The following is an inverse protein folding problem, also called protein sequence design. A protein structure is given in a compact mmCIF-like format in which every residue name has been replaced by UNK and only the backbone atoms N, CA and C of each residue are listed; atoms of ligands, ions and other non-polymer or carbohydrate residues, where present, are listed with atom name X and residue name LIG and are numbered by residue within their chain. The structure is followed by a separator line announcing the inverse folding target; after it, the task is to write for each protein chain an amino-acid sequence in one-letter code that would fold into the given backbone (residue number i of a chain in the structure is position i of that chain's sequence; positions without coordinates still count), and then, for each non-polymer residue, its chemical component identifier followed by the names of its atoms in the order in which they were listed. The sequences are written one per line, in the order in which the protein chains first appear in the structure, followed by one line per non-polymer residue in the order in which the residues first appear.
data_IF_780867097961
#
_entry.id   IF_780867097961
#
_cell.length_a   1.000
_cell.length_b   1.000
_cell.length_c   1.000
_cell.angle_alpha   90.00
_cell.angle_beta   90.00
_cell.angle_gamma   90.00
#
_symmetry.space_group_name_H-M   'P 1'
#
loop_
_entity.id
_entity.type
_entity.pdbx_description
1 polymer ?
#
# COMPACT_ATOMS: atom_id res chain seq x y z
N UNK A 1 5.80 12.90 -19.43
CA UNK A 1 6.55 12.13 -17.90
C UNK A 1 5.79 12.19 -16.78
N UNK A 2 4.51 11.25 -16.82
CA UNK A 2 3.62 10.84 -15.66
C UNK A 2 3.50 9.72 -15.95
N UNK A 3 4.10 8.26 -16.42
CA UNK A 3 3.71 7.08 -16.91
C UNK A 3 4.63 6.54 -15.98
N UNK A 4 5.54 6.97 -15.28
CA UNK A 4 6.64 6.52 -13.80
C UNK A 4 6.11 6.23 -12.61
N UNK A 5 5.22 7.67 -12.52
CA UNK A 5 4.83 8.26 -11.35
C UNK A 5 3.55 6.74 -11.34
N UNK A 6 2.40 6.79 -12.22
CA UNK A 6 1.75 6.28 -12.41
C UNK A 6 1.97 4.82 -12.17
N UNK A 7 3.08 4.26 -12.53
CA UNK A 7 3.25 2.80 -12.70
C UNK A 7 4.07 2.45 -10.66
N UNK A 8 4.95 3.40 -10.61
CA UNK A 8 5.25 3.37 -8.95
C UNK A 8 3.80 3.61 -8.28
N UNK A 9 2.60 3.77 -8.32
CA UNK A 9 1.39 3.78 -7.62
C UNK A 9 0.55 3.01 -7.64
N UNK A 10 0.49 2.11 -8.99
CA UNK A 10 -0.56 1.55 -9.39
C UNK A 10 0.29 0.43 -10.91
N UNK A 11 0.40 -0.45 -10.79
CA UNK A 11 0.85 -1.78 -11.82
C UNK A 11 0.45 -2.84 -12.08
N UNK A 12 -0.01 -3.02 -13.44
CA UNK A 12 -0.57 -4.12 -13.42
C UNK A 12 0.00 -5.21 -14.21
N UNK A 13 0.51 -5.85 -13.22
CA UNK A 13 2.02 -6.95 -13.43
C UNK A 13 1.03 -7.90 -14.73
N UNK A 14 1.93 -7.86 -15.43
CA UNK A 14 1.47 -8.78 -16.77
C UNK A 14 1.60 -10.29 -16.47
N UNK A 15 2.42 -10.91 -15.90
CA UNK A 15 2.63 -12.45 -15.78
C UNK A 15 1.37 -12.94 -15.09
N UNK A 16 1.33 -12.11 -13.75
CA UNK A 16 0.61 -13.02 -12.80
C UNK A 16 -0.83 -12.12 -12.71
N UNK A 17 -1.00 -10.95 -13.27
CA UNK A 17 -1.98 -10.18 -13.40
C UNK A 17 -2.81 -9.56 -12.17
N UNK A 18 -1.59 -9.55 -11.30
CA UNK A 18 -1.77 -8.97 -10.00
C UNK A 18 -1.53 -7.41 -10.22
N UNK A 19 -2.81 -6.77 -9.45
CA UNK A 19 -2.47 -5.01 -9.15
C UNK A 19 -2.28 -4.35 -8.06
N UNK A 20 -0.90 -3.98 -8.20
CA UNK A 20 -0.33 -3.66 -7.58
C UNK A 20 -0.94 -1.95 -7.18
N UNK A 21 -0.71 -1.98 -6.06
CA UNK A 21 -0.97 -0.60 -5.02
C UNK A 21 0.21 0.06 -4.62
N UNK A 22 0.68 1.05 -4.97
CA UNK A 22 1.74 1.82 -3.96
C UNK A 22 3.42 0.74 -4.23
N UNK A 23 3.54 -0.09 -5.09
CA UNK A 23 4.42 -0.81 -5.18
C UNK A 23 6.08 -0.66 -5.22
N UNK A 24 6.03 0.87 -5.44
CA UNK A 24 7.26 1.70 -5.58
C UNK A 24 7.08 2.94 -4.72
N UNK A 25 6.12 3.38 -3.84
CA UNK A 25 6.09 4.67 -3.04
C UNK A 25 7.34 4.92 -1.65
N UNK A 26 7.83 6.31 -2.02
CA UNK A 26 8.96 6.45 -1.29
C UNK A 26 8.73 6.23 0.41
N UNK A 27 9.44 5.75 0.71
CA UNK A 27 9.44 5.24 2.51
C UNK A 27 9.21 6.43 2.88
N UNK A 28 10.03 7.82 2.46
CA UNK A 28 9.65 9.07 3.17
C UNK A 28 8.40 10.16 3.28
N UNK A 29 7.63 9.28 2.46
CA UNK A 29 6.23 9.97 2.12
C UNK A 29 5.05 9.18 3.17
N UNK A 30 5.80 8.16 3.90
CA UNK A 30 4.73 7.73 4.99
C UNK A 30 5.56 7.87 6.30
N UNK A 31 5.64 9.67 6.50
CA UNK A 31 6.09 9.88 7.44
C UNK A 31 5.11 11.02 9.02
N UNK A 32 5.39 11.13 9.75
CA UNK A 32 3.78 11.84 10.28
C UNK A 32 3.64 12.85 10.06
N UNK A 33 4.83 13.73 9.75
CA UNK A 33 4.97 15.00 9.14
C UNK A 33 4.31 15.26 7.78
N UNK A 34 4.01 14.44 6.62
CA UNK A 34 3.46 14.26 5.79
C UNK A 34 1.80 14.24 5.39
N UNK A 35 1.34 14.98 4.46
CA UNK A 35 -0.04 14.99 4.06
C UNK A 35 -0.28 13.46 3.57
N UNK A 36 -1.32 12.65 4.03
CA UNK A 36 -1.74 11.72 3.39
C UNK A 36 -1.62 11.67 1.98
N UNK A 37 -0.68 10.34 1.49
CA UNK A 37 -0.74 9.66 0.39
C UNK A 37 -2.03 9.91 -0.38
N UNK A 38 -2.71 9.89 -1.68
CA UNK A 38 -3.74 9.82 -2.48
C UNK A 38 -3.69 9.79 -3.55
N UNK A 39 -3.93 8.61 -4.51
CA UNK A 39 -4.28 8.27 -5.90
C UNK A 39 -5.37 8.13 -6.38
N UNK A 40 -6.51 8.66 -7.01
CA UNK A 40 -7.62 8.55 -7.04
C UNK A 40 -7.84 8.66 -8.32
N UNK A 41 -8.87 7.78 -8.67
CA UNK A 41 -9.50 7.13 -9.95
C UNK A 41 -8.47 7.15 -11.46
N UNK A 42 -7.36 6.37 -10.50
CA UNK A 42 -6.32 5.36 -11.67
C UNK A 42 -6.76 4.41 -12.66
N UNK A 43 -6.89 4.40 -14.20
CA UNK A 43 -7.42 4.11 -14.92
C UNK A 43 -6.45 2.40 -15.06
N UNK A 44 -7.08 1.45 -14.91
CA UNK A 44 -6.24 0.33 -15.29
C UNK A 44 -6.99 -0.50 -16.16
N UNK A 45 -7.14 -1.69 -16.43
CA UNK A 45 -7.90 -2.52 -17.35
C UNK A 45 -8.61 -3.33 -16.62
N UNK A 46 -9.15 -3.19 -15.24
CA UNK A 46 -10.45 -3.19 -14.60
C UNK A 46 -11.35 -2.34 -13.97
N UNK A 47 -11.23 -1.43 -14.66
CA UNK A 47 -11.82 0.01 -14.14
C UNK A 47 -10.73 0.85 -13.80
N UNK A 48 -11.44 2.05 -12.93
CA UNK A 48 -11.26 2.64 -12.18
C UNK A 48 -11.04 2.50 -10.52
N UNK A 49 -9.53 2.43 -9.94
CA UNK A 49 -9.75 2.64 -8.49
C UNK A 49 -8.90 3.48 -8.41
N UNK A 50 -9.02 3.61 -6.63
CA UNK A 50 -8.64 4.12 -5.66
C UNK A 50 -7.93 4.11 -4.67
N UNK A 51 -6.73 4.61 -3.85
CA UNK A 51 -6.48 4.53 -3.04
C UNK A 51 -5.75 5.70 -2.38
N UNK A 52 -5.52 6.05 -0.61
CA UNK A 52 -4.55 6.69 0.40
C UNK A 52 -4.24 5.85 0.92
N UNK A 53 -3.28 6.02 1.65
CA UNK A 53 -2.31 5.68 2.63
C UNK A 53 -2.02 6.95 4.01
N UNK A 54 -2.47 6.85 5.29
CA UNK A 54 -2.19 8.06 6.23
C UNK A 54 -1.57 7.58 7.37
N UNK A 55 -0.43 8.46 7.84
CA UNK A 55 0.20 7.97 9.09
C UNK A 55 -0.84 7.87 10.23
N UNK A 56 -0.87 7.12 11.56
CA UNK A 56 -1.87 7.79 12.47
C UNK A 56 -0.29 8.19 13.68
N UNK A 57 -1.15 8.99 14.15
CA UNK A 57 -0.09 10.06 14.88
C UNK A 57 -0.02 8.95 16.53
N UNK A 58 -0.86 8.00 16.68
CA UNK A 58 -1.06 7.26 17.59
C UNK A 58 0.17 6.11 17.85
N UNK A 59 0.78 5.72 19.21
CA UNK A 59 1.65 4.76 19.10
C UNK A 59 0.69 3.70 19.40
N UNK A 60 1.53 1.93 18.94
CA UNK A 60 2.26 2.12 18.13
C UNK A 60 2.51 2.41 16.60
N UNK A 61 3.46 2.51 15.85
CA UNK A 61 3.14 3.58 14.12
C UNK A 61 2.81 2.33 13.30
N UNK A 62 1.45 2.87 12.80
CA UNK A 62 0.39 2.53 12.32
C UNK A 62 0.14 3.57 10.89
N UNK A 63 -0.47 2.97 10.07
CA UNK A 63 -0.82 3.42 8.43
C UNK A 63 -2.26 2.65 8.12
N UNK A 64 -2.98 3.94 8.09
CA UNK A 64 -4.46 3.68 7.57
C UNK A 64 -4.38 3.57 6.40
N UNK A 65 -4.90 2.87 5.86
CA UNK A 65 -5.07 2.27 4.12
C UNK A 65 -6.66 2.25 3.64
N UNK A 66 -6.84 3.21 2.89
CA UNK A 66 -8.45 2.91 1.82
C UNK A 66 -8.07 2.71 0.77
N UNK A 67 -8.67 1.97 0.14
CA UNK A 67 -8.96 1.21 -0.80
C UNK A 67 -10.49 1.22 -1.89
N UNK A 68 -10.32 1.75 -2.87
CA UNK A 68 -11.89 1.72 -3.27
C UNK A 68 -11.39 1.10 -4.88
N UNK A 69 -12.22 0.08 -5.38
CA UNK A 69 -12.31 -0.50 -6.35
C UNK A 69 -13.37 -0.86 -6.87
N UNK A 70 -13.93 -0.71 -8.18
CA UNK A 70 -15.15 -0.97 -9.27
C UNK A 70 -15.64 -2.58 -8.33
N UNK A 71 -16.56 -2.28 -8.37
CA UNK A 71 -17.69 -3.66 -8.24
C UNK A 71 -17.35 -4.80 -8.86
N UNK A 72 -16.79 -4.76 -10.08
CA UNK A 72 -16.67 -5.90 -11.20
C UNK A 72 -15.11 -6.63 -10.53
N UNK A 73 -14.53 -5.72 -9.41
CA UNK A 73 -13.95 -7.16 -9.26
C UNK A 73 -13.96 -8.18 -7.93
N UNK A 74 -15.57 -8.08 -7.77
CA UNK A 74 -16.35 -8.96 -7.18
C UNK A 74 -16.41 -10.22 -7.78
N UNK A 75 -16.80 -9.54 -9.16
CA UNK A 75 -17.69 -11.27 -10.28
C UNK A 75 -16.49 -11.53 -11.07
N UNK A 76 -15.39 -10.37 -11.13
CA UNK A 76 -14.10 -10.68 -12.46
C UNK A 76 -13.23 -10.28 -11.44
N UNK A 77 -12.56 -10.72 -10.52
CA UNK A 77 -10.91 -10.27 -9.87
C UNK A 77 -10.13 -10.24 -11.08
N UNK A 78 -8.64 -9.39 -10.83
CA UNK A 78 -7.38 -10.15 -11.46
C UNK A 78 -6.99 -11.22 -10.88
N UNK A 79 -6.76 -12.00 -11.78
CA UNK A 79 -6.06 -13.64 -11.36
C UNK A 79 -4.79 -13.58 -10.48
N UNK A 80 -4.38 -12.39 -10.46
CA UNK A 80 -3.06 -12.53 -9.46
C UNK A 80 -3.40 -11.93 -8.02
N UNK A 81 -4.54 -11.33 -8.01
CA UNK A 81 -5.49 -10.66 -6.92
C UNK A 81 -5.31 -9.11 -6.95
N UNK A 82 -5.34 -8.47 -5.50
CA UNK A 82 -4.83 -6.96 -5.42
C UNK A 82 -3.42 -7.30 -4.71
N UNK A 83 -2.25 -6.53 -4.51
CA UNK A 83 -1.53 -6.10 -3.41
C UNK A 83 -1.07 -4.84 -3.46
N UNK A 84 -1.60 -3.90 -2.19
CA UNK A 84 -0.96 -3.02 -1.28
C UNK A 84 0.16 -3.35 -1.04
N UNK A 85 1.08 -2.34 -0.92
CA UNK A 85 2.47 -2.27 -0.49
C UNK A 85 2.47 -0.66 0.40
N UNK A 86 3.20 -0.95 1.71
CA UNK A 86 3.24 0.15 2.69
C UNK A 86 4.56 0.21 2.95
N UNK A 87 5.26 0.79 2.21
CA UNK A 87 6.78 0.92 3.04
C UNK A 87 7.09 1.80 4.17
N UNK A 88 6.91 1.72 5.18
CA UNK A 88 7.15 2.59 6.26
C UNK A 88 8.44 2.72 6.38
N UNK A 89 9.04 3.96 7.00
CA UNK A 89 10.27 3.93 7.34
C UNK A 89 10.95 2.98 8.02
N UNK A 90 11.89 2.10 7.63
CA UNK A 90 11.81 0.95 8.80
C UNK A 90 13.09 1.76 9.96
N UNK A 91 13.54 2.29 10.39
CA UNK A 91 14.60 2.50 11.24
C UNK A 91 13.34 2.93 12.03
N UNK A 92 12.27 4.05 11.84
CA UNK A 92 11.57 4.46 12.43
C UNK A 92 9.98 3.39 13.03
N UNK A 93 9.93 3.02 11.77
CA UNK A 93 8.15 2.11 12.02
C UNK A 93 8.58 0.88 12.33
N UNK A 94 9.70 -0.28 12.76
CA UNK A 94 9.99 -1.25 12.26
C UNK A 94 9.45 -1.87 11.06
N UNK A 95 9.57 -3.25 10.98
CA UNK A 95 9.02 -4.16 10.42
C UNK A 95 7.23 -4.28 10.73
N UNK A 96 6.43 -4.93 9.70
CA UNK A 96 4.92 -4.47 9.08
C UNK A 96 5.01 -6.15 10.16
N UNK A 97 4.02 -6.06 11.43
CA UNK A 97 3.81 -7.11 12.38
C UNK A 97 2.61 -7.76 12.42
N UNK A 98 1.42 -6.53 12.18
CA UNK A 98 -0.08 -6.81 11.78
C UNK A 98 -0.72 -6.31 10.96
N UNK A 99 -1.92 -6.92 10.22
CA UNK A 99 -2.85 -6.23 9.28
C UNK A 99 -4.15 -6.37 10.09
N UNK A 100 -5.06 -5.80 9.97
CA UNK A 100 -6.69 -5.41 9.71
C UNK A 100 -7.05 -4.77 8.44
N UNK A 101 -8.35 -5.89 8.25
CA UNK A 101 -8.77 -5.47 6.83
C UNK A 101 -10.47 -5.16 7.67
N UNK A 102 -11.01 -4.03 7.88
CA UNK A 102 -12.61 -3.90 8.45
C UNK A 102 -12.87 -4.46 10.01
N UNK A 103 -11.71 -3.86 10.42
CA UNK A 103 -11.42 -3.86 11.58
C UNK A 103 -11.06 -5.44 11.93
N UNK A 104 -11.06 -6.60 11.48
CA UNK A 104 -10.51 -8.11 11.61
C UNK A 104 -9.65 -8.26 11.44
N UNK A 105 -8.55 -9.48 11.86
CA UNK A 105 -7.44 -9.78 12.25
C UNK A 105 -7.45 -10.38 10.23
N UNK A 106 -6.14 -9.66 9.44
CA UNK A 106 -5.45 -10.58 8.50
C UNK A 106 -4.32 -11.28 8.16
N UNK A 107 -4.46 -12.33 7.50
CA UNK A 107 -3.49 -12.98 8.32
C UNK A 107 -2.60 -12.91 6.34
N UNK A 108 -3.03 -12.61 5.63
CA UNK A 108 -2.45 -12.63 4.24
C UNK A 108 -1.53 -11.66 4.10
N UNK A 109 -0.27 -11.27 4.77
CA UNK A 109 0.44 -10.37 4.73
C UNK A 109 1.77 -11.07 4.67
N UNK A 110 3.08 -10.22 3.50
CA UNK A 110 4.31 -10.22 3.96
C UNK A 110 5.08 -9.12 4.96
N UNK A 111 5.80 -9.64 6.11
CA UNK A 111 6.70 -8.73 6.37
C UNK A 111 7.73 -8.44 5.96
N UNK A 112 8.02 -9.53 4.89
CA UNK A 112 9.81 -9.04 4.12
C UNK A 112 9.51 -8.38 3.09
N UNK A 113 7.86 -8.34 2.20
CA UNK A 113 7.69 -7.55 1.00
C UNK A 113 6.84 -6.06 1.67
N UNK A 114 6.14 -5.59 2.80
CA UNK A 114 5.52 -4.67 3.38
C UNK A 114 4.87 -4.83 2.57
N UNK A 115 3.55 -6.29 2.32
CA UNK A 115 3.07 -5.89 1.44
C UNK A 115 1.08 -6.32 2.04
N UNK A 116 0.07 -6.18 2.07
CA UNK A 116 -1.11 -6.62 2.40
C UNK A 116 -1.35 -7.19 0.79
N UNK A 117 -1.96 -8.65 1.01
CA UNK A 117 -2.06 -9.59 0.18
C UNK A 117 -3.79 -9.58 0.02
N UNK A 118 -4.39 -9.10 -1.43
CA UNK A 118 -6.07 -9.51 -1.29
C UNK A 118 -6.25 -10.63 -2.17
N UNK A 119 -6.29 -12.09 -1.89
CA UNK A 119 -5.88 -12.97 -2.98
C UNK A 119 -7.52 -12.81 -3.66
N UNK A 120 -7.31 -13.28 -5.00
CA UNK A 120 -8.74 -13.21 -5.77
C UNK A 120 -9.90 -13.58 -5.32
N UNK A 121 -9.84 -14.73 -4.36
CA UNK A 121 -11.18 -15.66 -4.05
C UNK A 121 -11.38 -14.35 -3.10
N UNK A 122 -10.94 -14.03 -2.56
CA UNK A 122 -11.08 -13.03 -0.91
C UNK A 122 -11.89 -11.69 -1.30
N UNK A 123 -11.60 -11.29 -2.69
CA UNK A 123 -12.32 -10.25 -3.28
C UNK A 123 -14.02 -10.43 -3.14
N UNK A 124 -14.53 -10.05 -2.35
CA UNK A 124 -16.24 -10.32 -2.04
C UNK A 124 -16.56 -8.82 -2.01
N UNK A 125 -17.92 -8.58 -2.30
CA UNK A 125 -18.35 -7.25 -2.29
C UNK A 125 -18.48 -6.64 -1.24
N UNK A 126 -18.61 -7.46 0.40
CA UNK A 126 -18.48 -7.32 1.33
C UNK A 126 -16.74 -6.56 1.71
N UNK A 127 -15.83 -7.10 1.11
CA UNK A 127 -14.25 -6.71 0.89
C UNK A 127 -14.42 -5.59 0.88
N UNK A 128 -15.00 -5.46 -0.74
CA UNK A 128 -15.29 -4.19 -1.69
C UNK A 128 -15.92 -3.01 -0.82
N UNK A 129 -16.79 -3.03 -0.29
CA UNK A 129 -17.28 -2.07 0.29
C UNK A 129 -17.21 -1.74 2.05
N UNK A 130 -17.02 -3.31 2.68
CA UNK A 130 -16.37 -2.77 4.13
C UNK A 130 -15.14 -2.99 4.43
N UNK A 131 -14.50 -3.52 3.48
CA UNK A 131 -13.25 -4.46 4.58
C UNK A 131 -11.81 -3.31 3.84
N UNK A 132 -11.81 -3.13 2.89
CA UNK A 132 -10.85 -2.64 1.82
C UNK A 132 -10.71 -0.85 1.77
N UNK A 133 -11.86 -0.68 2.32
CA UNK A 133 -11.64 1.34 3.13
C UNK A 133 -11.00 1.60 4.04
N UNK A 134 -11.01 0.12 4.83
CA UNK A 134 -10.58 0.25 6.36
C UNK A 134 -9.34 -1.04 6.56
N UNK A 135 -8.05 -0.32 5.75
CA UNK A 135 -6.94 -1.19 6.49
C UNK A 135 -6.16 -0.48 7.50
N UNK A 136 -5.65 -1.34 8.33
CA UNK A 136 -4.77 -0.53 9.61
C UNK A 136 -3.30 -1.71 9.51
N UNK A 137 -2.39 -1.50 9.22
CA UNK A 137 -1.19 -2.20 9.31
C UNK A 137 -0.30 -1.19 10.38
N UNK A 138 -0.08 -2.56 11.27
CA UNK A 138 0.44 -1.86 12.64
C UNK A 138 2.09 -2.33 12.28
N UNK A 139 3.40 -0.98 13.05
CA UNK A 139 4.68 -1.91 12.76
C UNK A 139 5.01 -2.27 13.88
N UNK A 140 6.35 -2.85 14.02
CA UNK A 140 6.77 -3.28 15.32
C UNK A 140 7.89 -2.38 15.92
N UNK A 141 8.39 -1.01 15.50
CA UNK A 141 9.09 -0.30 16.02
C UNK A 141 8.45 0.65 17.50
N UNK A 142 8.90 0.43 18.61
CA UNK A 142 8.61 0.94 19.71
C UNK A 142 9.68 2.20 20.08
N UNK A 143 10.43 2.67 19.38
CA UNK A 143 10.74 3.83 19.19
C UNK A 143 11.23 4.28 17.83
N UNK A 144 10.66 6.12 17.51
CA UNK A 144 10.30 6.33 16.79
C UNK A 144 11.75 6.91 16.66
N UNK A 145 12.83 6.48 15.91
CA UNK A 145 14.05 7.23 15.52
C UNK A 145 13.57 7.95 14.18
N UNK A 146 14.30 9.56 14.05
CA UNK A 146 14.52 10.39 12.66
C UNK A 146 14.90 9.46 11.90
N UNK A 147 14.56 9.71 10.79
CA UNK A 147 14.84 9.59 9.38
C UNK A 147 16.23 10.06 9.03
N UNK A 148 16.87 9.34 8.36
CA UNK A 148 17.94 9.82 8.04
C UNK A 148 17.53 10.30 6.55
N UNK A 149 18.23 11.30 6.21
CA UNK A 149 18.14 11.88 4.26
C UNK A 149 18.73 11.03 4.00
N UNK A 150 17.91 10.92 2.40
CA UNK A 150 18.53 10.17 1.48
C UNK A 150 20.06 10.40 0.87
N UNK A 151 20.89 9.51 1.23
CA UNK A 151 22.02 9.73 0.74
C UNK A 151 22.37 9.30 -0.40
N UNK A 152 22.24 10.63 -1.69
CA UNK A 152 22.79 10.60 -3.07
C UNK A 152 24.02 10.90 -2.85
N UNK A 153 24.64 10.14 -4.15
CA UNK A 153 26.16 11.07 -4.18
C UNK A 153 25.92 11.28 -5.96
N UNK A 154 25.62 12.51 -5.83
CA UNK A 154 25.25 13.21 -7.47
C UNK A 154 26.68 12.86 -8.21
N UNK A 155 27.82 12.37 -8.18
CA UNK A 155 29.05 12.15 -8.87
C UNK A 155 28.84 10.92 -9.32
N UNK A 156 27.60 9.88 -8.53
CA UNK A 156 27.49 8.24 -9.05
C UNK A 156 25.97 8.07 -10.02
N UNK A 157 25.54 9.75 -10.14
CA UNK A 157 24.36 9.46 -10.97
C UNK A 157 24.98 8.73 -12.73
N UNK A 158 23.76 7.80 -12.66
CA UNK A 158 23.72 7.09 -14.11
C UNK A 158 22.76 8.16 -14.89
N UNK A 159 23.00 8.84 -16.00
CA UNK A 159 23.11 9.31 -16.96
C UNK A 159 22.06 8.17 -17.93
#
# INVERSE_FOLDING_TARGET
APTYLKWMLCFEEPETRTVWLAKATPRDWLTSAQSPLAAANMTTRYGRLSFSLRVASAAPYSVHASVTLPESFASAPPAGGLRLRIRAPLEHAGKLSAVTVGGKAWSEFSAAEETVDIPADKLTTSLLSNGLPRIVATFAGTKQQPLRAARWHPSRQIV
#
